data_IF_851011120853
#
_entry.id   IF_851011120853
#
_cell.length_a   1.000
_cell.length_b   1.000
_cell.length_c   1.000
_cell.angle_alpha   90.00
_cell.angle_beta   90.00
_cell.angle_gamma   90.00
#
_symmetry.space_group_name_H-M   'P 1'
#
loop_
_entity.id
_entity.type
_entity.pdbx_description
1 polymer ?
#
# COMPACT_ATOMS: atom_id res chain seq x y z
N UNK A 1 31.22 0.30 0.89
CA UNK A 1 29.69 0.90 0.87
C UNK A 1 28.88 0.17 -0.16
N UNK A 2 27.37 0.37 -0.22
CA UNK A 2 26.73 -0.82 -0.95
C UNK A 2 27.46 -0.73 -2.46
N UNK A 3 27.27 0.58 -3.12
CA UNK A 3 27.76 0.86 -4.65
C UNK A 3 29.19 -0.17 -4.82
N UNK A 4 30.04 -0.43 -3.77
CA UNK A 4 31.07 -1.06 -3.90
C UNK A 4 31.35 -2.63 -4.08
N UNK A 5 30.39 -2.96 -3.04
CA UNK A 5 29.73 -4.33 -2.53
C UNK A 5 29.45 -4.67 -4.29
N UNK A 6 28.59 -4.19 -5.04
CA UNK A 6 27.79 -4.83 -5.95
C UNK A 6 29.14 -4.51 -6.84
N UNK A 7 30.00 -3.45 -7.45
CA UNK A 7 31.13 -3.51 -8.60
C UNK A 7 31.60 -4.67 -8.32
N UNK A 8 32.22 -4.94 -7.15
CA UNK A 8 32.85 -5.88 -6.75
C UNK A 8 32.57 -7.44 -7.19
N UNK A 9 30.97 -7.41 -6.90
CA UNK A 9 30.23 -8.55 -7.35
C UNK A 9 30.44 -8.48 -9.10
N UNK A 10 30.68 -7.47 -9.81
CA UNK A 10 30.37 -7.84 -11.32
C UNK A 10 31.46 -8.16 -11.49
N UNK A 11 32.73 -8.00 -10.96
CA UNK A 11 34.08 -8.44 -11.42
C UNK A 11 34.85 -9.42 -10.85
N UNK A 12 34.39 -10.50 -9.45
CA UNK A 12 34.00 -11.02 -8.91
C UNK A 12 34.06 -12.64 -9.41
N UNK A 13 35.06 -13.71 -9.52
CA UNK A 13 34.47 -15.21 -9.51
C UNK A 13 33.43 -15.69 -8.73
N UNK A 14 32.75 -16.56 -9.34
CA UNK A 14 31.70 -17.64 -8.64
C UNK A 14 31.74 -17.81 -7.36
N UNK A 15 32.88 -18.21 -6.67
CA UNK A 15 32.82 -18.22 -5.01
C UNK A 15 32.92 -16.72 -4.29
N UNK A 16 33.52 -16.25 -4.94
CA UNK A 16 33.57 -14.67 -4.07
C UNK A 16 32.05 -13.95 -4.60
N UNK A 17 31.23 -14.01 -5.34
CA UNK A 17 30.15 -13.30 -5.48
C UNK A 17 29.31 -13.85 -4.92
N UNK A 18 29.55 -15.60 -4.39
CA UNK A 18 28.42 -15.90 -3.26
C UNK A 18 28.81 -15.50 -2.30
N UNK A 19 30.00 -15.22 -1.60
CA UNK A 19 30.27 -14.85 -0.78
C UNK A 19 29.89 -13.21 -0.28
N UNK A 20 30.20 -12.31 -1.15
CA UNK A 20 29.88 -10.84 -1.13
C UNK A 20 28.06 -10.78 -0.77
N UNK A 21 27.05 -11.69 -2.16
CA UNK A 21 25.91 -11.69 -1.69
C UNK A 21 25.62 -12.30 -0.20
N UNK A 22 25.85 -13.72 0.15
CA UNK A 22 25.55 -13.87 1.13
C UNK A 22 25.94 -12.88 2.70
N UNK A 23 27.21 -12.29 1.94
CA UNK A 23 27.44 -11.29 3.44
C UNK A 23 26.04 -10.01 3.33
N UNK A 24 25.89 -9.82 2.10
CA UNK A 24 24.86 -8.43 2.04
C UNK A 24 23.49 -8.63 2.61
N UNK A 25 23.15 -10.07 2.38
CA UNK A 25 22.33 -10.63 2.66
C UNK A 25 21.71 -10.93 4.36
N UNK A 26 22.94 -11.33 4.95
CA UNK A 26 23.38 -11.20 6.36
C UNK A 26 23.08 -9.45 7.02
N UNK A 27 23.74 -8.87 6.12
CA UNK A 27 23.31 -7.38 6.74
C UNK A 27 21.99 -6.80 7.08
N UNK A 28 21.60 -7.14 5.87
CA UNK A 28 20.29 -6.95 5.24
C UNK A 28 19.68 -7.23 7.21
N UNK A 29 19.36 -8.90 7.04
CA UNK A 29 18.46 -9.17 8.03
C UNK A 29 19.06 -9.22 9.53
N UNK A 30 20.77 -8.93 9.87
CA UNK A 30 21.20 -8.64 11.45
C UNK A 30 20.82 -6.80 11.39
N UNK A 31 20.46 -6.00 10.18
CA UNK A 31 20.22 -4.74 10.98
C UNK A 31 19.16 -4.96 11.80
N UNK A 32 19.50 -3.51 12.07
CA UNK A 32 18.25 -3.75 13.72
C UNK A 32 16.99 -2.65 13.32
N UNK A 33 17.10 -2.48 12.18
CA UNK A 33 15.39 -2.24 11.70
C UNK A 33 14.50 -2.99 11.44
N UNK A 34 14.35 -4.09 12.14
CA UNK A 34 13.31 -5.24 12.29
C UNK A 34 11.90 -4.74 12.13
N UNK A 35 11.01 -6.05 11.60
CA UNK A 35 9.50 -5.30 11.14
C UNK A 35 9.19 -5.23 12.53
N UNK A 36 8.35 -4.07 12.93
CA UNK A 36 7.51 -4.28 14.37
C UNK A 36 6.22 -3.16 13.83
N UNK A 37 5.64 -3.50 14.63
CA UNK A 37 4.08 -3.06 14.54
C UNK A 37 3.54 -2.20 15.71
N UNK A 38 3.58 -1.34 16.23
CA UNK A 38 2.96 -0.56 17.75
C UNK A 38 1.46 0.10 17.67
N UNK A 39 0.41 0.42 18.65
CA UNK A 39 -0.12 1.39 18.90
C UNK A 39 -0.47 2.35 18.85
N UNK A 40 -0.71 2.92 18.05
CA UNK A 40 -0.40 4.53 17.52
C UNK A 40 -2.32 5.32 18.84
N UNK A 41 -1.73 5.74 19.58
CA UNK A 41 -3.17 6.10 20.43
C UNK A 41 -3.20 7.93 19.66
N UNK A 42 -4.17 7.96 19.59
CA UNK A 42 -4.79 9.60 19.08
C UNK A 42 -5.69 9.80 20.56
N UNK A 43 -5.34 11.26 20.91
CA UNK A 43 -6.57 11.70 21.77
C UNK A 43 -6.98 13.27 21.30
N UNK A 44 -7.99 13.87 21.52
CA UNK A 44 -8.22 15.03 21.91
C UNK A 44 -9.01 15.60 22.89
N UNK A 45 -9.09 16.80 23.42
CA UNK A 45 -9.39 17.44 24.53
C UNK A 45 -10.50 17.71 23.93
N UNK A 46 -11.64 17.56 25.06
CA UNK A 46 -13.09 18.17 24.75
C UNK A 46 -13.29 19.30 26.22
N UNK A 47 -13.34 20.53 25.18
CA UNK A 47 -13.33 21.66 26.10
C UNK A 47 -14.84 22.05 26.05
N UNK A 48 -15.64 22.12 27.07
CA UNK A 48 -16.77 22.71 27.74
C UNK A 48 -17.30 23.83 26.81
N UNK A 49 -16.58 24.60 27.59
CA UNK A 49 -16.60 25.92 26.84
C UNK A 49 -17.24 25.90 25.58
N UNK A 50 -16.04 25.37 24.54
CA UNK A 50 -16.01 25.63 23.07
C UNK A 50 -16.90 24.69 22.83
N UNK A 51 -18.03 24.31 23.60
CA UNK A 51 -19.22 23.23 23.01
C UNK A 51 -19.82 23.96 23.72
N UNK A 52 -20.40 25.15 23.97
CA UNK A 52 -21.54 25.99 24.41
C UNK A 52 -22.46 25.43 26.14
N UNK A 53 -21.11 25.01 26.91
CA UNK A 53 -21.62 24.00 28.18
C UNK A 53 -22.72 22.83 28.08
N UNK A 54 -22.82 22.69 26.39
CA UNK A 54 -23.67 21.47 26.24
C UNK A 54 -23.95 20.29 26.46
N UNK A 55 -23.82 19.57 27.60
CA UNK A 55 -23.66 18.23 28.00
C UNK A 55 -23.80 16.98 27.59
N UNK A 56 -24.73 16.90 26.55
CA UNK A 56 -25.01 15.97 25.25
C UNK A 56 -23.88 15.73 24.35
N UNK A 57 -23.21 16.96 24.04
CA UNK A 57 -22.23 16.80 22.53
C UNK A 57 -20.78 16.38 23.63
N UNK A 58 -20.53 17.17 24.80
CA UNK A 58 -19.38 16.70 25.94
C UNK A 58 -19.28 15.38 26.09
N UNK A 59 -20.89 14.76 26.98
CA UNK A 59 -20.38 13.08 27.03
C UNK A 59 -20.61 12.18 25.79
N UNK A 60 -20.89 12.80 24.47
CA UNK A 60 -20.56 12.00 23.10
C UNK A 60 -19.11 12.20 22.70
N UNK A 61 -18.73 13.33 22.76
CA UNK A 61 -17.08 13.48 22.56
C UNK A 61 -16.19 12.54 23.60
N UNK A 62 -16.84 13.01 24.38
CA UNK A 62 -16.05 12.32 25.62
C UNK A 62 -15.65 10.78 25.78
N UNK A 63 -16.71 10.05 25.36
CA UNK A 63 -17.06 8.79 25.09
C UNK A 63 -15.87 7.93 24.16
N UNK A 64 -14.98 8.68 22.87
CA UNK A 64 -14.66 8.60 21.56
C UNK A 64 -13.63 9.05 21.56
N UNK A 65 -13.16 9.95 22.57
CA UNK A 65 -11.53 11.13 23.09
C UNK A 65 -10.43 10.64 22.62
N UNK A 66 -10.47 8.63 22.64
CA UNK A 66 -9.41 7.86 22.53
C UNK A 66 -9.50 6.92 21.39
N UNK A 67 -8.74 6.48 20.77
CA UNK A 67 -8.83 6.16 19.45
C UNK A 67 -7.29 5.83 19.11
N UNK A 68 -7.38 4.22 19.21
CA UNK A 68 -6.37 3.53 19.03
C UNK A 68 -6.09 2.91 17.26
N UNK A 69 -4.67 2.90 16.42
CA UNK A 69 -4.72 2.46 15.48
C UNK A 69 -3.24 1.82 15.67
N UNK A 70 -3.18 0.98 14.59
CA UNK A 70 -1.97 -0.03 14.75
C UNK A 70 -1.10 0.78 13.24
N UNK A 71 0.20 0.79 13.48
CA UNK A 71 1.14 1.59 12.24
C UNK A 71 2.69 0.66 12.77
N UNK A 72 2.72 0.73 11.35
CA UNK A 72 4.45 0.04 11.25
C UNK A 72 5.16 0.87 11.64
N UNK A 73 6.20 0.37 12.47
CA UNK A 73 7.85 1.31 12.37
C UNK A 73 8.44 1.52 11.27
N UNK A 74 8.50 2.86 11.02
CA UNK A 74 9.40 2.92 9.89
C UNK A 74 10.27 4.08 10.32
N UNK A 75 10.32 4.93 11.30
CA UNK A 75 10.83 5.82 11.43
C UNK A 75 12.04 5.62 12.65
N UNK A 76 13.48 5.99 12.68
CA UNK A 76 14.14 5.62 13.27
C UNK A 76 15.32 6.70 13.63
N UNK A 77 15.25 7.00 14.92
CA UNK A 77 16.42 8.58 14.99
C UNK A 77 18.01 8.31 14.70
N UNK A 78 18.30 6.92 14.56
CA UNK A 78 19.88 6.83 14.05
C UNK A 78 20.32 7.28 13.11
N UNK A 79 21.16 7.42 12.41
CA UNK A 79 21.89 7.28 10.98
C UNK A 79 21.67 5.88 10.94
N UNK A 80 21.11 5.45 9.40
CA UNK A 80 20.68 4.76 8.69
C UNK A 80 21.53 4.44 7.47
N UNK A 81 22.23 3.26 7.30
CA UNK A 81 23.22 2.48 6.25
C UNK A 81 22.19 2.55 5.25
N UNK A 82 23.06 2.27 4.50
CA UNK A 82 21.71 1.91 2.81
C UNK A 82 21.19 0.52 3.00
N UNK A 83 22.23 -0.93 3.56
CA UNK A 83 21.32 -1.56 4.09
C UNK A 83 20.43 -1.44 5.28
N UNK A 84 20.57 -1.03 6.14
CA UNK A 84 19.17 0.21 6.91
C UNK A 84 17.94 0.46 6.01
N UNK A 85 18.29 1.07 5.08
CA UNK A 85 17.02 2.18 4.35
C UNK A 85 16.53 0.38 3.31
N UNK A 86 17.23 -0.30 2.47
CA UNK A 86 16.84 -1.24 1.72
C UNK A 86 15.89 -1.97 2.85
N UNK A 87 16.29 -2.19 4.01
CA UNK A 87 15.88 -3.08 5.06
C UNK A 87 14.15 -3.05 5.29
N UNK A 88 14.19 -1.25 5.99
CA UNK A 88 13.03 -0.56 6.55
C UNK A 88 11.74 -0.76 5.07
N UNK A 89 12.77 -0.93 3.89
CA UNK A 89 11.86 -0.86 2.42
C UNK A 89 11.19 -1.87 2.74
N UNK A 90 12.06 -3.19 2.43
CA UNK A 90 11.38 -4.81 2.57
C UNK A 90 10.03 -4.88 4.01
N UNK A 91 10.63 -4.12 4.89
CA UNK A 91 9.63 -4.23 6.15
C UNK A 91 8.50 -3.91 5.79
N UNK A 92 7.93 -2.38 5.21
CA UNK A 92 6.83 -1.60 4.55
C UNK A 92 6.24 -2.27 3.60
N UNK A 93 6.69 -2.92 2.55
CA UNK A 93 6.50 -3.96 1.35
C UNK A 93 5.79 -4.79 2.36
N UNK A 94 6.37 -5.58 2.95
CA UNK A 94 5.47 -6.81 3.54
C UNK A 94 4.58 -5.87 4.66
N UNK A 95 4.69 -4.97 5.38
CA UNK A 95 3.34 -4.91 6.33
C UNK A 95 2.29 -4.37 4.75
N UNK A 96 2.10 -3.41 4.43
CA UNK A 96 1.48 -3.20 3.15
C UNK A 96 1.02 -4.21 2.33
N UNK A 97 1.47 -5.61 2.05
CA UNK A 97 1.40 -6.62 1.01
C UNK A 97 0.57 -7.33 2.36
N UNK A 98 1.32 -7.91 3.12
CA UNK A 98 0.83 -9.40 3.79
C UNK A 98 -0.43 -8.34 5.18
N UNK A 99 0.37 -8.10 6.12
CA UNK A 99 0.21 -7.37 7.44
C UNK A 99 -1.24 -7.09 7.09
N UNK A 100 -2.28 -8.22 8.31
CA UNK A 100 -3.39 -7.67 8.16
C UNK A 100 -4.11 -6.25 8.72
N UNK A 101 -2.93 -5.74 9.74
CA UNK A 101 -3.26 -4.77 10.98
C UNK A 101 -3.16 -3.68 10.46
N UNK A 102 -1.79 -3.39 9.59
CA UNK A 102 -1.24 -1.96 8.96
C UNK A 102 -1.57 -1.84 7.83
N UNK A 103 -1.31 -0.65 7.28
CA UNK A 103 -1.65 0.05 6.24
C UNK A 103 -2.95 -0.38 5.22
N UNK A 104 -3.94 0.00 6.41
CA UNK A 104 -5.39 -0.32 5.87
C UNK A 104 -5.71 1.19 4.84
N UNK A 105 -6.41 1.04 4.49
CA UNK A 105 -7.21 1.83 3.54
C UNK A 105 -7.56 3.37 4.22
N UNK A 106 -7.40 4.73 3.46
CA UNK A 106 -7.69 6.29 4.00
C UNK A 106 -8.94 5.66 4.39
N UNK A 107 -9.86 5.54 3.59
CA UNK A 107 -11.26 5.36 4.21
C UNK A 107 -11.47 4.74 5.42
N UNK A 108 -10.39 3.29 5.78
CA UNK A 108 -11.04 2.71 7.06
C UNK A 108 -10.87 3.88 8.25
N UNK A 109 -9.03 4.90 7.91
CA UNK A 109 -8.98 5.24 9.01
C UNK A 109 -9.64 6.87 8.73
N UNK A 110 -10.61 7.82 7.84
CA UNK A 110 -11.10 8.49 8.27
C UNK A 110 -12.27 7.95 8.83
N UNK A 111 -12.83 7.00 8.96
CA UNK A 111 -14.01 6.27 9.79
C UNK A 111 -14.14 6.26 11.13
N UNK A 112 -12.71 5.62 11.65
CA UNK A 112 -12.06 6.13 12.72
C UNK A 112 -11.74 7.04 13.37
N UNK A 113 -11.52 7.95 12.47
CA UNK A 113 -11.15 9.31 13.23
C UNK A 113 -12.44 10.37 13.04
N UNK A 114 -13.30 9.78 12.50
CA UNK A 114 -14.55 10.89 12.60
C UNK A 114 -15.16 11.29 13.88
N UNK A 115 -14.83 10.74 14.97
CA UNK A 115 -15.57 11.37 16.34
C UNK A 115 -14.49 12.60 16.61
N UNK A 116 -13.09 12.32 16.45
CA UNK A 116 -12.09 13.31 16.64
C UNK A 116 -12.31 14.49 15.14
N UNK A 117 -12.69 14.22 14.47
CA UNK A 117 -12.61 15.44 13.22
C UNK A 117 -14.43 16.09 13.10
N UNK A 118 -15.45 15.78 13.83
CA UNK A 118 -16.51 15.67 14.06
C UNK A 118 -16.22 16.83 14.87
N UNK A 119 -15.62 16.59 16.15
CA UNK A 119 -15.62 17.58 17.45
C UNK A 119 -14.97 18.78 16.83
N UNK A 120 -13.99 18.90 16.17
CA UNK A 120 -13.30 20.46 15.76
C UNK A 120 -14.31 20.78 14.46
N UNK A 121 -15.05 20.52 13.62
CA UNK A 121 -16.38 20.75 13.07
C UNK A 121 -17.42 21.51 13.98
N UNK A 122 -17.62 21.08 14.81
CA UNK A 122 -18.69 21.21 15.63
C UNK A 122 -18.16 22.23 16.20
N UNK A 123 -17.36 22.68 17.27
CA UNK A 123 -16.30 23.61 17.60
C UNK A 123 -16.48 25.07 16.88
N UNK A 124 -15.88 24.46 15.66
CA UNK A 124 -15.76 25.61 14.95
C UNK A 124 -17.57 25.80 14.31
N UNK A 125 -18.06 25.60 13.72
CA UNK A 125 -20.02 25.79 13.98
C UNK A 125 -20.29 26.51 15.27
N UNK A 126 -20.14 25.73 16.52
CA UNK A 126 -20.84 26.99 17.22
C UNK A 126 -19.99 28.19 17.66
N UNK A 127 -18.79 28.46 17.34
CA UNK A 127 -17.82 29.66 16.97
C UNK A 127 -18.40 30.58 16.08
N UNK A 128 -19.08 29.94 15.46
CA UNK A 128 -19.72 30.75 13.97
C UNK A 128 -21.32 31.23 14.40
N UNK A 129 -21.63 30.82 15.34
CA UNK A 129 -23.31 30.67 16.21
C UNK A 129 -23.77 29.75 15.11
N UNK A 130 -23.98 28.58 14.39
CA UNK A 130 -24.57 28.15 13.39
C UNK A 130 -24.77 26.56 14.19
N UNK A 131 -26.54 26.76 14.08
CA UNK A 131 -27.41 25.57 14.49
C UNK A 131 -26.18 24.10 14.71
N UNK A 132 -26.53 23.69 15.74
CA UNK A 132 -25.81 22.04 15.75
C UNK A 132 -26.80 21.27 16.23
N UNK A 133 -27.20 20.29 15.82
CA UNK A 133 -27.58 19.05 15.52
C UNK A 133 -27.23 17.90 16.85
N UNK A 134 -27.43 17.56 17.78
CA UNK A 134 -27.10 16.50 18.66
C UNK A 134 -27.26 14.91 18.05
N UNK A 135 -28.68 14.47 17.59
CA UNK A 135 -28.70 13.65 16.66
C UNK A 135 -27.87 13.15 15.41
N UNK A 136 -27.72 14.25 14.84
CA UNK A 136 -27.06 14.46 13.52
C UNK A 136 -25.68 14.53 14.15
N UNK A 137 -25.28 14.55 14.99
CA UNK A 137 -23.63 14.71 15.10
C UNK A 137 -23.39 12.77 15.33
N UNK A 138 -24.49 12.54 16.42
CA UNK A 138 -24.31 11.13 17.15
C UNK A 138 -24.32 9.95 15.77
N UNK A 139 -25.35 10.27 15.27
CA UNK A 139 -25.81 9.39 13.95
C UNK A 139 -24.07 9.40 12.99
N UNK A 140 -23.97 10.27 12.97
CA UNK A 140 -22.59 10.00 12.25
C UNK A 140 -21.08 9.54 12.77
N UNK A 141 -21.62 9.43 14.27
CA UNK A 141 -20.08 8.79 14.85
C UNK A 141 -20.53 7.70 14.36
N UNK A 142 -21.89 6.93 15.39
CA UNK A 142 -22.01 5.70 15.29
C UNK A 142 -21.81 4.92 13.59
N UNK A 143 -22.63 5.37 12.72
CA UNK A 143 -22.49 5.19 11.43
C UNK A 143 -20.99 4.96 10.78
N UNK A 144 -19.83 5.46 11.10
CA UNK A 144 -18.84 5.78 10.76
C UNK A 144 -18.26 4.21 11.74
N UNK A 145 -17.95 4.37 13.30
CA UNK A 145 -17.70 3.51 13.98
C UNK A 145 -18.51 2.04 13.44
N UNK A 146 -19.17 2.01 12.95
CA UNK A 146 -19.99 0.70 12.54
C UNK A 146 -19.78 0.35 11.34
N UNK A 147 -19.41 1.07 10.71
CA UNK A 147 -18.62 0.90 8.88
C UNK A 147 -17.30 0.64 8.92
N UNK A 148 -16.54 1.32 9.98
CA UNK A 148 -15.05 1.14 9.77
C UNK A 148 -14.77 -0.30 10.07
N UNK A 149 -14.91 -1.61 10.71
CA UNK A 149 -15.12 -2.79 10.49
C UNK A 149 -14.89 -3.53 9.66
N UNK A 150 -16.30 -3.47 8.70
CA UNK A 150 -16.81 -3.68 7.73
C UNK A 150 -15.35 -3.16 6.37
N UNK A 151 -15.01 -2.15 6.43
CA UNK A 151 -14.23 -1.53 5.85
C UNK A 151 -12.68 -2.28 5.86
N UNK A 152 -12.52 -2.43 7.01
CA UNK A 152 -10.98 -3.43 7.88
C UNK A 152 -10.94 -4.70 7.40
N UNK A 153 -12.19 -5.14 7.27
CA UNK A 153 -12.41 -6.70 6.54
C UNK A 153 -12.01 -6.71 5.59
N UNK A 154 -12.96 -5.76 4.48
CA UNK A 154 -12.52 -5.67 3.29
C UNK A 154 -10.73 -5.50 2.82
N UNK A 155 -10.18 -4.54 3.68
CA UNK A 155 -8.58 -4.68 2.85
C UNK A 155 -8.29 -5.38 3.52
N UNK A 156 -7.96 -6.19 4.78
CA UNK A 156 -7.79 -7.66 5.62
C UNK A 156 -7.93 -8.18 4.10
N UNK A 157 -8.60 -8.16 3.23
CA UNK A 157 -9.42 -9.70 2.62
C UNK A 157 -8.32 -9.50 0.89
N UNK A 158 -7.85 -8.01 0.87
CA UNK A 158 -7.33 -7.48 -0.65
C UNK A 158 -5.58 -8.23 -0.22
N UNK A 159 -4.89 -7.95 0.86
CA UNK A 159 -3.98 -8.62 1.39
C UNK A 159 -3.51 -10.36 1.32
N UNK A 160 -2.40 -10.84 1.17
CA UNK A 160 -1.93 -11.73 0.76
C UNK A 160 -1.75 -12.65 1.76
N UNK A 161 -1.38 -13.82 1.55
CA UNK A 161 -1.42 -15.08 2.75
C UNK A 161 -0.29 -15.26 2.60
N UNK A 162 1.19 -14.89 3.57
CA UNK A 162 2.60 -15.29 3.02
C UNK A 162 3.25 -14.64 3.71
N UNK A 163 4.17 -15.79 5.24
CA UNK A 163 4.86 -16.15 5.83
C UNK A 163 5.65 -15.51 6.21
N UNK A 164 5.98 -14.43 7.29
CA UNK A 164 7.22 -14.26 6.89
C UNK A 164 8.79 -14.99 6.79
N UNK A 165 8.61 -16.02 6.90
CA UNK A 165 9.47 -16.59 6.89
C UNK A 165 9.90 -17.37 4.96
N UNK A 166 8.14 -17.38 4.09
CA UNK A 166 8.31 -17.63 2.73
C UNK A 166 8.86 -16.39 2.27
N UNK A 167 8.14 -15.22 2.81
CA UNK A 167 8.07 -13.94 2.55
C UNK A 167 10.00 -13.62 2.82
N UNK A 168 10.39 -13.84 3.53
CA UNK A 168 12.39 -13.36 3.52
C UNK A 168 13.25 -14.55 2.27
N UNK A 169 12.54 -15.32 2.48
CA UNK A 169 13.37 -16.37 1.09
C UNK A 169 13.05 -15.92 -0.21
N UNK A 170 11.66 -15.42 -0.45
CA UNK A 170 11.26 -14.55 -1.93
C UNK A 170 11.96 -13.56 -1.92
N UNK A 171 12.39 -12.65 -1.23
CA UNK A 171 13.06 -11.42 -0.98
C UNK A 171 14.54 -11.63 -1.11
N UNK A 172 15.18 -13.00 -0.59
CA UNK A 172 16.61 -13.28 -0.71
C UNK A 172 16.47 -13.85 -2.23
N UNK A 173 16.03 -14.46 -2.76
CA UNK A 173 15.65 -14.79 -4.30
C UNK A 173 15.97 -13.12 -5.01
N UNK A 174 15.20 -12.52 -4.52
CA UNK A 174 14.90 -10.90 -6.16
C UNK A 174 16.42 -10.07 -5.24
N UNK A 175 16.89 -9.94 -4.08
CA UNK A 175 18.09 -9.94 -4.09
C UNK A 175 19.15 -10.40 -4.54
N UNK A 176 19.46 -11.94 -4.93
CA UNK A 176 20.64 -12.10 -5.70
C UNK A 176 20.06 -11.70 -7.29
N UNK A 177 18.95 -11.92 -7.95
CA UNK A 177 18.53 -11.55 -9.33
C UNK A 177 19.12 -9.65 -9.63
N UNK A 178 19.17 -9.13 -8.21
CA UNK A 178 19.43 -7.49 -8.31
C UNK A 178 21.09 -7.34 -8.51
N UNK A 179 21.98 -8.63 -7.74
CA UNK A 179 23.22 -8.27 -7.67
C UNK A 179 23.69 -8.97 -8.84
N UNK A 180 22.87 -9.74 -9.78
CA UNK A 180 22.93 -10.31 -10.82
C UNK A 180 22.88 -9.26 -12.64
N UNK A 181 21.70 -8.52 -11.97
CA UNK A 181 21.50 -7.49 -13.10
C UNK A 181 21.99 -5.95 -12.65
N UNK A 182 22.46 -5.58 -11.82
CA UNK A 182 22.91 -4.00 -11.60
C UNK A 182 23.94 -3.78 -12.40
N UNK A 183 23.63 -2.24 -12.67
CA UNK A 183 24.60 -1.56 -13.62
C UNK A 183 25.19 -0.30 -13.44
N UNK A 184 26.12 0.06 -12.79
CA UNK A 184 26.53 0.90 -12.30
C UNK A 184 25.93 2.27 -13.30
N UNK A 185 25.73 3.58 -12.15
CA UNK A 185 25.67 4.48 -13.32
C UNK A 185 26.23 5.51 -14.51
N UNK A 186 28.06 5.01 -14.12
CA UNK A 186 28.50 5.29 -15.40
C UNK A 186 28.82 4.22 -16.75
N UNK A 187 28.37 3.35 -16.41
CA UNK A 187 28.43 2.14 -17.30
C UNK A 187 27.36 2.33 -17.96
N UNK A 188 26.04 2.52 -17.20
CA UNK A 188 24.69 3.01 -17.93
C UNK A 188 24.63 4.19 -18.96
N UNK A 189 25.23 5.36 -18.28
CA UNK A 189 25.50 6.47 -19.20
C UNK A 189 25.93 5.88 -20.30
N UNK A 190 27.32 5.37 -20.36
CA UNK A 190 28.15 4.69 -21.57
C UNK A 190 27.20 4.30 -22.81
N UNK A 191 26.44 2.99 -22.34
CA UNK A 191 25.64 1.93 -22.49
C UNK A 191 24.63 3.15 -23.77
N UNK A 192 23.98 3.88 -22.77
CA UNK A 192 22.83 4.29 -23.45
C UNK A 192 22.74 5.94 -23.93
N UNK A 193 23.66 6.84 -23.70
CA UNK A 193 24.15 7.68 -24.07
C UNK A 193 23.36 8.86 -23.34
N UNK A 194 22.98 8.55 -22.43
CA UNK A 194 22.30 9.08 -21.28
C UNK A 194 23.37 9.83 -20.40
N UNK A 195 22.41 11.44 -20.11
CA UNK A 195 23.15 12.30 -19.23
C UNK A 195 22.71 11.96 -17.52
N UNK A 196 22.74 11.56 -16.60
CA UNK A 196 22.29 11.55 -15.30
C UNK A 196 21.88 12.98 -15.02
N UNK A 197 20.87 13.78 -14.68
CA UNK A 197 20.56 14.76 -14.31
C UNK A 197 20.24 14.59 -12.45
N UNK A 198 21.32 15.00 -11.92
CA UNK A 198 21.78 15.05 -10.41
C UNK A 198 21.37 16.38 -9.74
N UNK A 199 21.06 16.07 -8.48
CA UNK A 199 20.44 17.34 -7.98
C UNK A 199 21.42 17.08 -7.22
N UNK A 200 23.06 18.55 -7.16
CA UNK A 200 23.97 17.72 -5.97
C UNK A 200 24.15 17.86 -4.36
N UNK A 201 23.07 18.38 -4.38
CA UNK A 201 22.58 17.87 -2.67
C UNK A 201 21.56 17.16 -2.27
N UNK A 202 22.65 15.62 -2.08
CA UNK A 202 21.99 14.00 -1.88
C UNK A 202 22.10 13.17 -2.99
N UNK A 203 23.35 13.23 -3.71
CA UNK A 203 23.54 12.11 -4.74
C UNK A 203 24.37 11.68 -4.12
N UNK A 204 24.55 10.11 -4.10
CA UNK A 204 25.85 9.53 -4.11
C UNK A 204 25.79 8.15 -4.63
N UNK A 205 26.78 7.20 -5.40
CA UNK A 205 26.21 5.64 -5.68
C UNK A 205 25.50 4.87 -4.86
N UNK A 206 25.93 5.08 -3.53
CA UNK A 206 25.33 4.28 -2.50
C UNK A 206 23.71 4.68 -2.63
N UNK A 207 22.87 6.21 -2.53
CA UNK A 207 22.13 6.48 -3.18
C UNK A 207 20.79 6.26 -4.05
N UNK A 208 21.90 5.85 -5.41
CA UNK A 208 21.34 5.14 -6.45
C UNK A 208 21.34 3.57 -6.28
N UNK A 209 22.10 3.00 -5.82
CA UNK A 209 21.78 1.58 -5.60
C UNK A 209 20.78 1.25 -4.38
N UNK A 210 20.57 2.17 -3.45
CA UNK A 210 19.09 2.10 -2.58
C UNK A 210 18.03 1.82 -3.32
N UNK A 211 18.21 3.28 -4.36
CA UNK A 211 17.05 3.74 -5.20
C UNK A 211 16.57 2.44 -6.23
N UNK A 212 17.84 1.72 -6.85
CA UNK A 212 17.57 0.57 -7.37
C UNK A 212 17.23 -0.22 -7.14
N UNK A 213 17.28 -0.90 -5.52
CA UNK A 213 16.59 -2.08 -5.19
C UNK A 213 15.84 -1.95 -4.61
N UNK A 214 15.13 -0.89 -3.36
CA UNK A 214 13.79 -0.34 -3.47
C UNK A 214 12.96 -0.47 -5.13
N UNK A 215 13.06 0.23 -5.59
CA UNK A 215 11.90 0.31 -7.13
C UNK A 215 12.02 -1.20 -7.56
N UNK A 216 13.16 -1.75 -7.63
CA UNK A 216 13.40 -2.82 -8.53
C UNK A 216 13.00 -4.53 -7.30
N UNK A 217 12.50 -4.29 -6.36
CA UNK A 217 11.70 -4.95 -5.14
C UNK A 217 10.50 -5.00 -5.16
N UNK A 218 9.81 -3.44 -5.35
CA UNK A 218 8.72 -3.11 -5.71
C UNK A 218 7.87 -3.85 -6.59
N UNK A 219 8.76 -3.60 -7.63
CA UNK A 219 8.38 -4.65 -9.11
C UNK A 219 7.90 -5.85 -8.70
N UNK A 220 9.62 -6.43 -8.50
CA UNK A 220 8.81 -7.98 -8.42
C UNK A 220 7.95 -8.25 -7.07
N UNK A 221 7.59 -7.74 -6.17
CA UNK A 221 6.49 -7.73 -5.54
C UNK A 221 5.28 -7.84 -5.97
N UNK A 222 5.13 -6.66 -7.07
CA UNK A 222 3.97 -6.68 -7.39
C UNK A 222 3.85 -7.66 -9.12
N UNK A 223 4.79 -8.10 -9.25
CA UNK A 223 4.45 -9.04 -10.31
C UNK A 223 4.29 -10.73 -9.44
N UNK A 224 4.39 -10.66 -8.37
CA UNK A 224 4.35 -11.89 -7.41
C UNK A 224 3.03 -11.82 -6.72
N UNK A 225 1.98 -10.74 -6.51
CA UNK A 225 0.71 -10.32 -6.31
C UNK A 225 0.21 -10.66 -7.45
N UNK A 226 0.07 -10.03 -8.35
CA UNK A 226 0.03 -10.06 -9.88
C UNK A 226 -0.56 -11.88 -10.20
N UNK A 227 0.66 -12.42 -10.04
CA UNK A 227 0.95 -13.92 -10.20
C UNK A 227 0.08 -14.89 -9.46
N UNK A 228 -0.34 -14.58 -8.23
CA UNK A 228 -1.17 -14.62 -7.22
C UNK A 228 -2.84 -15.09 -7.50
N UNK A 229 -2.64 -13.29 -7.46
CA UNK A 229 -4.12 -12.91 -8.44
C UNK A 229 -4.32 -13.38 -9.46
N UNK A 230 -3.87 -13.65 -10.33
CA UNK A 230 -4.19 -13.98 -11.70
C UNK A 230 -5.39 -15.14 -11.96
N UNK A 231 -4.55 -16.20 -10.76
CA UNK A 231 -5.33 -17.81 -10.81
C UNK A 231 -6.62 -17.52 -9.25
N UNK A 232 -7.34 -15.91 -9.06
CA UNK A 232 -8.45 -15.84 -8.38
C UNK A 232 -9.27 -15.97 -9.18
N UNK A 233 -10.58 -17.03 -9.43
CA UNK A 233 -11.67 -17.23 -9.79
C UNK A 233 -12.32 -16.22 -9.59
N UNK A 234 -13.37 -15.75 -10.33
CA UNK A 234 -13.88 -14.55 -10.59
C UNK A 234 -15.55 -15.64 -11.32
N UNK A 235 -16.44 -14.60 -11.10
CA UNK A 235 -17.91 -15.25 -11.29
C UNK A 235 -18.37 -14.54 -12.09
N UNK A 236 -19.08 -14.99 -13.44
CA UNK A 236 -19.42 -14.84 -14.54
C UNK A 236 -20.58 -14.05 -14.34
N UNK A 237 -21.00 -12.53 -14.61
CA UNK A 237 -22.16 -11.54 -14.22
C UNK A 237 -23.40 -12.47 -14.68
N UNK A 238 -23.35 -13.47 -15.96
CA UNK A 238 -24.32 -13.90 -16.63
C UNK A 238 -24.95 -15.03 -15.99
N UNK A 239 -23.79 -16.41 -15.46
CA UNK A 239 -24.83 -17.31 -14.90
C UNK A 239 -24.28 -18.12 -13.83
N UNK A 240 -23.53 -16.68 -13.39
CA UNK A 240 -23.30 -17.01 -11.85
C UNK A 240 -21.76 -17.85 -11.40
N UNK A 241 -21.21 -18.71 -12.81
CA UNK A 241 -20.28 -19.82 -13.06
C UNK A 241 -18.79 -19.19 -12.39
N UNK A 242 -18.35 -20.07 -11.75
CA UNK A 242 -16.76 -19.63 -11.51
C UNK A 242 -16.07 -20.08 -12.45
N UNK A 243 -15.44 -18.63 -12.98
CA UNK A 243 -14.21 -18.67 -14.07
C UNK A 243 -12.89 -17.82 -13.95
N UNK A 244 -11.69 -18.57 -14.45
CA UNK A 244 -10.54 -18.42 -14.11
C UNK A 244 -10.23 -17.15 -15.30
N UNK A 245 -10.51 -15.89 -14.96
CA UNK A 245 -10.43 -14.96 -15.94
C UNK A 245 -8.99 -14.43 -16.99
N UNK A 246 -8.76 -14.76 -17.66
CA UNK A 246 -7.60 -14.05 -18.97
C UNK A 246 -7.59 -13.03 -19.15
N UNK A 247 -8.04 -12.31 -17.83
CA UNK A 247 -7.52 -10.87 -18.53
C UNK A 247 -8.36 -10.13 -17.59
N UNK A 248 -8.10 -9.04 -16.78
CA UNK A 248 -8.71 -8.10 -15.82
C UNK A 248 -10.04 -7.64 -15.68
N UNK A 249 -9.99 -7.69 -16.95
CA UNK A 249 -11.46 -6.82 -17.64
C UNK A 249 -12.68 -7.83 -18.18
N UNK A 250 -12.53 -8.98 -17.53
CA UNK A 250 -13.24 -10.24 -17.87
C UNK A 250 -14.70 -10.53 -17.26
N UNK A 251 -15.54 -10.23 -17.41
CA UNK A 251 -17.02 -10.24 -16.19
C UNK A 251 -17.78 -11.43 -16.73
N UNK A 252 -17.24 -12.10 -17.87
CA UNK A 252 -18.16 -13.69 -17.95
C UNK A 252 -17.98 -14.08 -18.73
N UNK A 253 -18.02 -15.95 -18.92
CA UNK A 253 -17.73 -16.58 -19.18
C UNK A 253 -17.86 -17.04 -20.54
N UNK A 254 -17.03 -17.75 -21.27
CA UNK A 254 -16.74 -17.73 -23.01
C UNK A 254 -18.65 -17.94 -23.19
N UNK A 255 -19.00 -18.52 -22.84
CA UNK A 255 -20.74 -18.48 -23.55
C UNK A 255 -21.75 -16.98 -23.42
N UNK A 256 -21.75 -16.48 -21.79
CA UNK A 256 -22.13 -15.62 -21.63
C UNK A 256 -21.67 -14.49 -22.54
N UNK A 257 -20.31 -13.88 -22.73
CA UNK A 257 -19.44 -13.04 -23.15
C UNK A 257 -20.03 -13.44 -24.77
N UNK A 258 -20.31 -14.60 -25.14
CA UNK A 258 -20.49 -14.16 -26.93
C UNK A 258 -22.20 -13.98 -27.15
N UNK A 259 -23.05 -14.32 -25.70
CA UNK A 259 -24.67 -13.88 -25.76
C UNK A 259 -24.60 -12.53 -25.52
N UNK A 260 -23.56 -11.68 -25.07
CA UNK A 260 -23.82 -10.58 -24.59
C UNK A 260 -23.45 -9.58 -25.90
N UNK A 261 -22.30 -9.98 -26.44
CA UNK A 261 -21.69 -9.45 -27.26
C UNK A 261 -22.75 -9.66 -28.67
N UNK A 262 -23.48 -10.82 -28.94
CA UNK A 262 -24.27 -10.90 -30.24
C UNK A 262 -25.60 -9.71 -30.23
N UNK A 263 -26.14 -9.36 -28.96
CA UNK A 263 -27.41 -8.86 -28.47
C UNK A 263 -26.92 -7.48 -28.69
N UNK A 264 -25.60 -6.92 -27.67
CA UNK A 264 -24.77 -5.51 -28.22
C UNK A 264 -24.99 -5.34 -30.02
N UNK A 265 -24.16 -6.36 -30.81
CA UNK A 265 -24.12 -5.85 -31.94
C UNK A 265 -25.72 -6.09 -32.65
N UNK A 266 -27.00 -6.82 -32.32
CA UNK A 266 -28.11 -6.72 -32.62
C UNK A 266 -28.72 -5.06 -32.34
N UNK A 267 -28.48 -4.69 -31.02
CA UNK A 267 -28.81 -3.36 -30.57
C UNK A 267 -28.44 -2.14 -32.14
N UNK A 268 -26.88 -1.78 -31.87
CA UNK A 268 -26.47 -1.48 -32.43
C UNK A 268 -26.60 -1.13 -34.31
N UNK A 269 -26.84 -2.78 -34.79
CA UNK A 269 -27.37 -2.26 -36.23
C UNK A 269 -28.77 -2.20 -36.02
N UNK A 270 -29.77 -2.23 -35.20
CA UNK A 270 -31.26 -1.17 -34.74
C UNK A 270 -30.57 -0.19 -34.95
N UNK A 271 -30.04 0.84 -34.09
CA UNK A 271 -29.77 2.24 -33.58
C UNK A 271 -29.41 2.74 -35.08
N UNK A 272 -28.53 1.99 -35.88
CA UNK A 272 -27.91 2.29 -37.26
C UNK A 272 -28.99 2.07 -38.74
N UNK A 273 -30.16 1.49 -38.09
CA UNK A 273 -31.28 1.36 -39.46
C UNK A 273 -32.27 2.65 -38.60
N UNK A 274 -32.29 2.32 -37.58
CA UNK A 274 -33.46 3.39 -37.15
C UNK A 274 -32.89 5.37 -37.38
N UNK A 275 -31.33 5.18 -37.42
CA UNK A 275 -31.53 6.42 -37.70
C UNK A 275 -31.20 7.00 -39.40
N UNK A 276 -30.99 6.33 -40.24
CA UNK A 276 -30.85 5.81 -41.34
C UNK A 276 -32.82 6.88 -42.14
N UNK A 277 -33.80 7.01 -40.79
CA UNK A 277 -35.07 7.48 -41.07
C UNK A 277 -35.47 8.72 -41.30
N UNK A 278 -33.98 9.78 -40.67
CA UNK A 278 -34.40 11.17 -41.06
C UNK A 278 -33.93 11.93 -41.96
#
# INVERSE_FOLDING_TARGET
MLSDILEDYQEADETLKKELLDEFIDLIWKSKCRYSTYKKIYTYDVNDELLDDRQDLIELFNKHRIIELDFCKSFYKKKLTAADYIRVHINNMFGYLTDKNVYLSKQYYEMVMTPRNLYYIVVNKLKNKEEVNYNEVRHKIDYALDKAPTIKKIDQEKKIELTWKEYKKLINTYIERLFNNYTPPHEYEKEHGWEMKVNVNGWSDDNFAVKYFCKSLTGYMQNYVKDINRNKKVFCLGCNEQILPKSNRQKYCDKCYKEHRRNYQKILMRNKRGNVSN
#
